data_IF_946623612658
#
_entry.id   IF_946623612658
#
_cell.length_a   1.000
_cell.length_b   1.000
_cell.length_c   1.000
_cell.angle_alpha   90.00
_cell.angle_beta   90.00
_cell.angle_gamma   90.00
#
_symmetry.space_group_name_H-M   'P 1'
#
loop_
_entity.id
_entity.type
_entity.pdbx_description
1 polymer ?
#
# COMPACT_ATOMS: atom_id res chain seq x y z
N UNK A 1 19.85 -4.65 -4.53
CA UNK A 1 19.07 -5.77 -4.14
C UNK A 1 19.77 -6.54 -2.68
N UNK A 2 21.25 -6.61 -2.93
CA UNK A 2 21.62 -7.95 -1.74
C UNK A 2 21.63 -7.12 -0.50
N UNK A 3 21.86 -5.93 -0.26
CA UNK A 3 21.67 -4.55 1.13
C UNK A 3 20.12 -4.57 1.33
N UNK A 4 19.77 -4.75 0.71
CA UNK A 4 17.35 -4.66 0.83
C UNK A 4 17.50 -6.01 1.15
N UNK A 5 17.46 -7.06 0.95
CA UNK A 5 17.79 -8.43 1.28
C UNK A 5 18.24 -8.57 2.60
N UNK A 6 19.42 -8.05 2.44
CA UNK A 6 19.88 -7.99 4.30
C UNK A 6 19.19 -7.37 5.32
N UNK A 7 18.81 -6.27 5.18
CA UNK A 7 18.25 -5.54 5.97
C UNK A 7 16.60 -6.17 6.40
N UNK A 8 15.76 -6.27 4.95
CA UNK A 8 14.39 -7.07 5.36
C UNK A 8 14.20 -8.41 6.15
N UNK A 9 15.32 -9.14 5.47
CA UNK A 9 15.50 -10.70 6.09
C UNK A 9 13.93 -11.31 6.14
N UNK A 10 13.86 -11.43 4.21
CA UNK A 10 12.51 -12.05 3.78
C UNK A 10 12.60 -13.49 4.55
N UNK A 11 11.25 -13.64 5.16
CA UNK A 11 11.16 -15.09 5.66
C UNK A 11 9.74 -16.07 5.30
N UNK A 12 8.83 -15.10 4.22
CA UNK A 12 7.88 -15.27 3.59
C UNK A 12 8.11 -15.40 2.27
N UNK A 13 6.55 -15.81 1.55
CA UNK A 13 6.72 -15.62 -0.01
C UNK A 13 6.55 -13.96 -0.11
N UNK A 14 5.59 -13.11 0.88
CA UNK A 14 5.09 -12.33 0.28
C UNK A 14 6.02 -10.81 0.58
N UNK A 15 6.93 -11.32 0.84
CA UNK A 15 8.19 -10.47 1.43
C UNK A 15 9.45 -10.55 -0.15
N UNK A 16 9.30 -11.70 -0.39
CA UNK A 16 10.13 -11.41 -1.74
C UNK A 16 9.16 -11.20 -3.22
N UNK A 17 7.51 -11.34 -3.31
CA UNK A 17 6.57 -9.86 -3.82
C UNK A 17 7.70 -8.94 -3.48
N UNK A 18 7.28 -8.44 -2.22
CA UNK A 18 7.43 -6.79 -2.00
C UNK A 18 8.95 -6.79 -2.38
N UNK A 19 9.85 -7.30 -2.11
CA UNK A 19 11.09 -6.68 -2.43
C UNK A 19 11.36 -6.00 -4.16
N UNK A 20 10.47 -6.64 -4.96
CA UNK A 20 10.78 -6.21 -6.26
C UNK A 20 10.22 -4.88 -6.01
N UNK A 21 8.96 -4.83 -5.58
CA UNK A 21 8.24 -3.53 -5.73
C UNK A 21 8.61 -2.36 -4.76
N UNK A 22 9.76 -3.27 -3.55
CA UNK A 22 10.48 -1.78 -2.85
C UNK A 22 11.83 -1.08 -3.62
N UNK A 23 12.56 -2.47 -4.48
CA UNK A 23 13.69 -2.08 -5.14
C UNK A 23 13.32 -1.22 -5.93
N UNK A 24 13.05 0.07 -5.97
CA UNK A 24 12.87 0.71 -6.92
C UNK A 24 12.85 2.04 -6.30
N UNK A 25 13.25 3.53 -7.58
CA UNK A 25 13.71 4.83 -7.02
C UNK A 25 12.55 5.55 -6.01
N UNK A 26 11.70 5.17 -6.26
CA UNK A 26 10.68 5.80 -5.39
C UNK A 26 10.34 5.46 -3.88
N UNK A 27 10.09 4.40 -3.63
CA UNK A 27 9.92 3.90 -2.47
C UNK A 27 11.44 3.33 -1.43
N UNK A 28 12.33 3.93 -2.35
CA UNK A 28 13.75 4.19 -1.58
C UNK A 28 14.20 5.41 -1.07
N UNK A 29 13.61 6.73 -2.20
CA UNK A 29 13.98 8.25 -1.74
C UNK A 29 12.70 8.56 -0.70
N UNK A 30 11.68 8.20 -0.46
CA UNK A 30 10.27 8.56 0.25
C UNK A 30 10.58 7.58 2.00
N UNK A 31 11.74 6.93 1.99
CA UNK A 31 11.42 6.31 3.58
C UNK A 31 10.67 5.26 3.57
N UNK A 32 9.96 4.48 2.03
CA UNK A 32 8.74 3.59 2.68
C UNK A 32 9.47 2.09 2.77
N UNK A 33 10.47 2.11 2.03
CA UNK A 33 11.23 1.26 2.03
C UNK A 33 11.94 0.69 3.87
N UNK A 34 12.09 2.02 4.36
CA UNK A 34 12.34 1.73 6.29
C UNK A 34 11.58 1.64 6.78
N UNK A 35 10.21 2.06 6.39
CA UNK A 35 8.74 1.98 7.23
C UNK A 35 8.54 0.79 7.30
N UNK A 36 8.70 -0.12 6.01
CA UNK A 36 8.34 -1.41 5.43
C UNK A 36 9.09 -2.18 6.54
N UNK A 37 10.79 -2.22 6.61
CA UNK A 37 11.46 -2.81 7.46
C UNK A 37 11.01 -2.38 9.02
N UNK A 38 10.88 -1.37 9.20
CA UNK A 38 11.12 -1.21 10.84
C UNK A 38 9.26 -1.95 11.25
N UNK A 39 8.66 -1.79 10.75
CA UNK A 39 7.02 -2.51 11.18
C UNK A 39 7.40 -3.82 10.56
N UNK A 40 8.19 -4.67 9.90
CA UNK A 40 8.35 -5.59 9.55
C UNK A 40 9.08 -6.44 11.04
N UNK A 41 10.16 -5.90 11.79
CA UNK A 41 10.80 -6.26 12.47
C UNK A 41 10.38 -5.48 14.11
N UNK A 42 9.20 -5.06 14.33
CA UNK A 42 8.43 -4.59 15.30
C UNK A 42 9.18 -3.05 15.64
N UNK A 43 9.78 -2.67 15.32
CA UNK A 43 10.76 -0.75 15.66
C UNK A 43 9.97 0.00 15.03
N UNK A 44 8.46 -0.23 14.52
CA UNK A 44 7.50 0.72 14.66
C UNK A 44 6.38 -0.10 14.27
N UNK A 45 5.32 0.57 14.75
CA UNK A 45 4.27 0.02 15.39
C UNK A 45 3.34 -0.49 14.31
N UNK A 46 2.35 -1.50 13.68
CA UNK A 46 1.75 -1.60 12.47
C UNK A 46 0.65 -0.57 12.98
N UNK A 47 0.17 0.26 11.44
CA UNK A 47 -0.70 0.93 11.35
C UNK A 47 -1.45 0.73 9.84
N UNK A 48 -2.61 0.53 10.02
CA UNK A 48 -3.33 0.15 8.52
C UNK A 48 -4.11 1.56 7.58
N UNK A 49 -3.50 2.75 6.91
CA UNK A 49 -2.01 2.76 6.88
C UNK A 49 -1.17 3.20 7.63
N UNK A 50 -1.94 4.50 8.23
CA UNK A 50 -1.16 5.47 9.10
C UNK A 50 -1.06 5.69 10.79
N UNK A 51 -1.00 5.46 11.49
CA UNK A 51 -0.70 6.34 12.92
C UNK A 51 -2.07 6.70 13.20
N UNK A 52 -2.81 7.73 12.47
CA UNK A 52 -4.09 9.13 12.29
C UNK A 52 -4.28 8.56 11.87
N UNK A 53 -4.41 8.17 10.47
CA UNK A 53 -5.54 8.02 9.34
C UNK A 53 -5.40 6.57 8.75
N UNK A 54 -6.03 5.61 9.83
CA UNK A 54 -6.09 4.37 10.25
C UNK A 54 -7.17 3.83 10.21
N UNK A 55 -8.04 2.65 9.83
CA UNK A 55 -9.49 1.96 9.90
C UNK A 55 -9.37 0.03 10.17
N UNK A 56 -9.53 -0.29 10.75
CA UNK A 56 -9.35 -1.72 11.35
C UNK A 56 -9.59 -2.66 9.78
N UNK A 57 -10.66 -2.51 9.26
CA UNK A 57 -10.82 -3.16 8.02
C UNK A 57 -10.03 -3.19 7.18
N UNK A 58 -9.47 -2.35 7.35
CA UNK A 58 -8.18 -2.56 5.94
C UNK A 58 -6.99 -3.38 6.58
N UNK A 59 -7.11 -3.92 8.15
CA UNK A 59 -6.13 -4.57 8.88
C UNK A 59 -5.82 -6.23 7.88
N UNK A 60 -7.33 -6.56 7.07
CA UNK A 60 -6.94 -8.06 6.25
C UNK A 60 -6.11 -7.44 4.72
N UNK A 61 -6.32 -6.26 4.16
CA UNK A 61 -6.19 -5.54 3.11
C UNK A 61 -4.49 -5.57 3.17
N UNK A 62 -4.05 -4.95 4.44
CA UNK A 62 -2.69 -4.38 4.38
C UNK A 62 -2.08 -5.32 5.46
N UNK A 63 -2.08 -6.07 5.67
CA UNK A 63 -1.47 -6.96 6.74
C UNK A 63 -0.41 -8.03 6.13
N UNK A 64 -0.63 -8.29 4.72
CA UNK A 64 0.79 -8.82 4.22
C UNK A 64 1.74 -7.97 3.71
N UNK A 65 1.61 -6.81 3.64
CA UNK A 65 2.68 -5.59 3.81
C UNK A 65 2.76 -4.51 4.93
N UNK A 66 2.43 -5.39 6.13
CA UNK A 66 3.12 -4.59 7.25
C UNK A 66 1.98 -3.01 7.39
N UNK A 67 0.95 -3.33 6.80
CA UNK A 67 0.38 -1.88 6.91
C UNK A 67 0.76 -0.98 5.48
N UNK A 68 1.69 -1.33 4.81
CA UNK A 68 1.93 0.00 4.14
C UNK A 68 1.46 -0.25 2.23
N UNK A 69 0.58 0.77 1.99
CA UNK A 69 -0.09 0.44 0.97
C UNK A 69 0.90 0.57 -0.23
N UNK A 70 1.32 -0.68 -0.98
CA UNK A 70 2.65 -1.25 -1.58
C UNK A 70 2.52 -1.83 -3.02
N UNK A 71 0.95 -2.21 -3.15
CA UNK A 71 0.58 -2.70 -4.45
C UNK A 71 -0.80 -2.38 -5.23
N UNK A 72 -1.21 -2.26 -6.45
CA UNK A 72 -1.90 -1.57 -6.89
C UNK A 72 -3.47 -2.07 -6.24
N UNK A 73 -3.51 -4.16 -6.46
CA UNK A 73 -4.78 -4.41 -6.07
C UNK A 73 -5.11 -4.07 -4.29
N UNK A 74 -4.16 -3.68 -3.47
CA UNK A 74 -4.43 -3.22 -2.51
C UNK A 74 -5.07 -1.77 -2.26
N UNK A 75 -4.81 -0.69 -3.39
CA UNK A 75 -5.77 0.87 -3.82
C UNK A 75 -7.63 0.23 -3.93
N UNK A 76 -7.10 -0.81 -5.07
CA UNK A 76 -8.52 -1.19 -5.09
C UNK A 76 -9.14 -1.77 -3.74
N UNK A 77 -8.97 -2.82 -3.35
CA UNK A 77 -9.44 -3.31 -1.89
C UNK A 77 -9.75 -2.37 -1.00
N UNK A 78 -9.16 -1.69 -0.45
CA UNK A 78 -9.37 -0.62 -0.02
C UNK A 78 -10.66 -0.01 -0.02
N UNK A 79 -10.90 0.69 -1.72
CA UNK A 79 -12.06 1.62 -1.85
C UNK A 79 -13.18 0.51 -1.99
N UNK A 80 -13.01 -0.91 -1.78
CA UNK A 80 -14.44 -2.02 -2.19
C UNK A 80 -14.55 -2.04 -0.55
N UNK A 81 -13.35 -2.39 0.16
CA UNK A 81 -13.70 -2.49 1.43
C UNK A 81 -14.32 -1.23 2.58
N UNK A 82 -13.43 0.13 2.37
CA UNK A 82 -13.97 1.20 3.09
C UNK A 82 -15.52 2.04 2.44
N UNK A 83 -15.14 1.71 1.04
CA UNK A 83 -16.25 3.10 0.57
C UNK A 83 -17.43 2.10 -0.63
N UNK A 84 -17.30 0.85 -0.66
CA UNK A 84 -18.06 0.03 -1.33
C UNK A 84 -18.05 -0.29 -2.71
N UNK A 85 -17.03 -0.38 -3.12
CA UNK A 85 -16.93 -0.06 -4.51
C UNK A 85 -16.84 -1.75 -5.08
N UNK A 86 -17.48 -2.14 -6.47
CA UNK A 86 -17.28 -3.25 -6.98
C UNK A 86 -15.68 -3.05 -7.37
N UNK A 87 -15.42 -4.28 -7.61
CA UNK A 87 -13.76 -4.34 -8.12
C UNK A 87 -13.76 -3.69 -9.61
N UNK A 88 -14.80 -3.30 -10.64
CA UNK A 88 -14.50 -2.48 -11.96
C UNK A 88 -14.66 -1.24 -11.42
N UNK A 89 -15.17 -0.85 -10.58
CA UNK A 89 -15.34 0.62 -10.11
C UNK A 89 -13.59 1.07 -9.34
N UNK A 90 -13.16 0.02 -8.66
CA UNK A 90 -11.89 0.29 -7.88
C UNK A 90 -11.01 0.45 -9.03
N UNK A 91 -10.72 -0.88 -9.97
CA UNK A 91 -10.06 0.30 -11.34
C UNK A 91 -9.84 0.87 -11.94
N UNK A 92 -11.38 1.25 -12.05
CA UNK A 92 -11.38 2.97 -12.12
C UNK A 92 -11.21 3.45 -11.96
N UNK A 93 -10.96 3.88 -10.46
CA UNK A 93 -10.65 4.49 -9.41
C UNK A 93 -8.90 4.77 -9.46
N UNK A 94 -8.79 3.28 -9.72
CA UNK A 94 -6.90 3.81 -9.66
C UNK A 94 -6.15 3.74 -10.99
N UNK A 95 -7.34 4.17 -12.14
CA UNK A 95 -6.72 4.39 -13.67
C UNK A 95 -6.86 6.15 -13.59
N UNK A 96 -7.80 6.70 -12.62
CA UNK A 96 -7.98 7.90 -12.62
C UNK A 96 -7.16 8.40 -11.74
N UNK A 97 -6.36 8.24 -10.69
CA UNK A 97 -5.46 8.35 -9.87
C UNK A 97 -4.14 8.45 -10.71
N UNK A 98 -3.56 7.65 -11.96
CA UNK A 98 -2.63 7.48 -13.06
C UNK A 98 -2.81 8.60 -13.82
N UNK A 99 -4.06 9.02 -14.09
CA UNK A 99 -3.87 10.48 -14.99
C UNK A 99 -4.13 11.49 -14.45
N UNK A 100 -4.14 11.68 -13.14
CA UNK A 100 -4.19 13.05 -11.86
C UNK A 100 -5.04 14.43 -12.47
N UNK A 101 -5.90 13.68 -13.58
CA UNK A 101 -6.94 14.99 -13.82
C UNK A 101 -7.67 15.49 -13.10
N UNK A 102 -7.78 16.67 -12.25
CA UNK A 102 -8.60 17.45 -11.46
C UNK A 102 -10.52 16.82 -11.66
N UNK A 103 -10.64 16.96 -12.51
CA UNK A 103 -12.56 16.43 -12.87
C UNK A 103 -12.93 15.09 -13.11
N UNK A 104 -11.84 14.36 -13.25
CA UNK A 104 -12.18 12.75 -12.60
C UNK A 104 -11.97 12.51 -11.29
N UNK A 105 -10.97 12.82 -10.65
CA UNK A 105 -10.54 12.71 -9.62
C UNK A 105 -11.48 13.58 -8.86
N UNK A 106 -12.38 14.92 -8.87
CA UNK A 106 -13.49 15.09 -7.77
C UNK A 106 -14.68 14.57 -8.14
N UNK A 107 -14.62 13.82 -9.31
CA UNK A 107 -16.07 13.02 -9.29
C UNK A 107 -15.40 11.34 -8.75
N UNK A 108 -14.48 11.10 -8.32
CA UNK A 108 -14.11 10.03 -7.69
C UNK A 108 -14.41 10.27 -6.43
N UNK A 109 -13.95 11.47 -5.67
CA UNK A 109 -13.82 11.76 -4.32
C UNK A 109 -15.58 11.95 -3.47
N UNK A 110 -15.94 12.26 -4.38
CA UNK A 110 -17.69 12.17 -4.00
C UNK A 110 -18.62 10.79 -3.81
N UNK A 111 -17.87 9.56 -4.84
CA UNK A 111 -18.02 8.38 -4.46
C UNK A 111 -17.47 7.72 -3.28
N UNK A 112 -16.22 7.86 -2.77
CA UNK A 112 -15.27 7.74 -1.80
C UNK A 112 -15.65 7.90 -0.64
#
# INVERSE_FOLDING_TARGET
MKDLIKRLQPDCFEDMIALVALFRPGPLQSGMVDNFIDRKHGREELSYPDVQWQHESLKPVLEPTYGIILYQEQVMQIAQVLSGYTLGGADMLRRAMGKKKPEEMAKQRSVF
#
